data_IF_014591116998
#
_entry.id   IF_014591116998
#
_cell.length_a   1.000
_cell.length_b   1.000
_cell.length_c   1.000
_cell.angle_alpha   90.00
_cell.angle_beta   90.00
_cell.angle_gamma   90.00
#
_symmetry.space_group_name_H-M   'P 1'
#
loop_
_entity.id
_entity.type
_entity.pdbx_description
1 polymer ?
#
# COMPACT_ATOMS: atom_id res chain seq x y z
N UNK A 1 6.17 -12.37 -20.68
CA UNK A 1 5.15 -12.42 -20.33
C UNK A 1 4.34 -11.50 -19.81
N UNK A 2 4.39 -10.66 -18.74
CA UNK A 2 3.95 -9.57 -17.88
C UNK A 2 3.82 -8.00 -19.00
N UNK A 3 4.82 -7.93 -19.64
CA UNK A 3 4.56 -6.99 -20.64
C UNK A 3 4.01 -7.18 -21.61
N UNK A 4 3.46 -8.19 -22.16
CA UNK A 4 2.94 -8.43 -23.06
C UNK A 4 0.83 -8.49 -22.59
N UNK A 5 0.68 -9.11 -21.44
CA UNK A 5 -0.61 -9.52 -20.85
C UNK A 5 -1.28 -8.07 -20.27
N UNK A 6 0.09 -7.18 -19.32
CA UNK A 6 -0.46 -6.66 -18.21
C UNK A 6 -1.45 -7.10 -17.47
N UNK A 7 -1.02 -8.14 -16.94
CA UNK A 7 -2.50 -9.14 -16.07
C UNK A 7 -1.12 -9.32 -14.19
N UNK A 8 -1.49 -8.92 -13.86
CA UNK A 8 -1.00 -8.95 -12.53
C UNK A 8 -0.80 -10.14 -11.59
N UNK A 9 -2.26 -10.82 -12.34
CA UNK A 9 -3.00 -12.03 -11.39
C UNK A 9 -1.71 -13.37 -11.85
N UNK A 10 -1.23 -13.33 -12.99
CA UNK A 10 -0.07 -14.02 -13.52
C UNK A 10 1.41 -14.59 -12.83
N UNK A 11 1.83 -12.71 -12.30
CA UNK A 11 2.93 -13.04 -11.15
C UNK A 11 2.64 -13.44 -10.32
N UNK A 12 1.59 -13.49 -9.71
CA UNK A 12 1.08 -13.45 -8.45
C UNK A 12 1.08 -15.54 -8.36
N UNK A 13 0.05 -15.41 -9.09
CA UNK A 13 -0.07 -17.12 -9.12
C UNK A 13 1.28 -18.42 -9.47
N UNK A 14 2.71 -17.20 -10.47
CA UNK A 14 3.87 -17.46 -10.47
C UNK A 14 4.42 -17.61 -9.13
N UNK A 15 4.78 -16.56 -8.51
CA UNK A 15 5.21 -16.59 -7.23
C UNK A 15 5.04 -17.18 -6.21
N UNK A 16 3.34 -17.66 -6.28
CA UNK A 16 2.31 -18.53 -4.82
C UNK A 16 2.75 -19.90 -5.40
N UNK A 17 3.19 -20.24 -6.68
CA UNK A 17 3.41 -21.69 -7.02
C UNK A 17 4.75 -21.71 -6.42
N UNK A 18 5.70 -20.81 -6.07
CA UNK A 18 7.16 -20.77 -5.27
C UNK A 18 6.95 -20.80 -3.85
N UNK A 19 6.10 -20.83 -3.25
CA UNK A 19 5.87 -20.33 -2.34
C UNK A 19 5.97 -19.58 -1.75
N UNK A 20 6.45 -17.76 -2.14
CA UNK A 20 6.17 -16.67 -2.57
C UNK A 20 5.81 -15.96 -2.66
N UNK A 21 5.67 -14.64 -2.56
CA UNK A 21 4.19 -13.84 -2.75
C UNK A 21 4.93 -12.48 -3.86
N UNK A 22 4.49 -11.60 -4.51
CA UNK A 22 4.75 -10.56 -5.48
C UNK A 22 4.76 -9.55 -4.85
N UNK A 23 5.42 -8.18 -4.82
CA UNK A 23 5.50 -6.99 -4.22
C UNK A 23 6.40 -6.17 -5.01
N UNK A 24 5.19 -5.65 -5.67
CA UNK A 24 5.28 -4.20 -6.82
C UNK A 24 6.69 -3.42 -5.82
N UNK A 25 7.70 -2.82 -6.22
CA UNK A 25 8.56 -1.84 -6.07
C UNK A 25 7.65 -0.41 -5.76
N UNK A 26 7.97 0.51 -4.75
CA UNK A 26 7.34 1.67 -4.62
C UNK A 26 7.32 2.79 -5.73
N UNK A 27 6.89 2.74 -6.23
CA UNK A 27 6.90 4.19 -7.18
C UNK A 27 6.61 5.72 -6.48
N UNK A 28 7.54 6.17 -6.16
CA UNK A 28 7.67 7.77 -5.46
C UNK A 28 6.22 8.90 -6.24
N UNK A 29 5.71 9.40 -5.71
CA UNK A 29 4.56 10.08 -7.10
C UNK A 29 5.76 11.53 -6.21
N UNK A 30 6.28 12.51 -7.41
CA UNK A 30 6.85 13.50 -7.39
C UNK A 30 5.66 14.29 -7.02
N UNK A 31 4.73 14.50 -7.61
CA UNK A 31 3.42 15.60 -7.41
C UNK A 31 3.51 15.36 -6.01
N UNK A 32 2.77 14.80 -5.23
CA UNK A 32 2.25 14.83 -3.74
C UNK A 32 3.02 15.38 -2.89
N UNK A 33 3.24 15.97 -1.47
CA UNK A 33 3.79 16.29 -0.84
C UNK A 33 3.86 15.19 0.04
N UNK A 34 4.84 14.55 1.14
CA UNK A 34 5.17 13.78 2.19
C UNK A 34 3.64 13.22 2.75
N UNK A 35 3.33 14.43 3.43
CA UNK A 35 1.78 14.42 4.08
C UNK A 35 1.40 13.73 3.48
N UNK A 36 1.01 13.86 2.17
CA UNK A 36 -0.24 13.51 1.44
C UNK A 36 0.04 12.20 1.29
N UNK A 37 1.27 11.93 0.78
CA UNK A 37 1.49 10.35 0.41
C UNK A 37 1.63 9.37 1.57
N UNK A 38 2.15 9.86 2.61
CA UNK A 38 1.80 9.04 4.09
C UNK A 38 0.42 8.72 4.59
N UNK A 39 -0.32 9.95 3.98
CA UNK A 39 -2.18 9.59 4.12
C UNK A 39 -2.53 8.51 3.50
N UNK A 40 -2.03 8.68 2.13
CA UNK A 40 -3.19 8.07 1.26
C UNK A 40 -2.55 6.49 1.99
N UNK A 41 -1.31 6.11 1.70
CA UNK A 41 -0.93 4.77 2.01
C UNK A 41 -1.31 4.21 3.32
N UNK A 42 -1.61 5.15 4.14
CA UNK A 42 -2.63 4.38 5.06
C UNK A 42 -4.08 4.57 5.65
N UNK A 43 -4.28 4.80 4.12
CA UNK A 43 -5.80 4.70 3.96
C UNK A 43 -6.37 3.98 2.74
N UNK A 44 -5.02 3.40 2.27
CA UNK A 44 -5.24 2.51 1.33
C UNK A 44 -4.82 1.12 2.12
N UNK A 45 -4.13 1.18 3.42
CA UNK A 45 -4.02 -0.14 4.29
C UNK A 45 -5.21 -0.61 5.03
N UNK A 46 -5.70 0.95 5.73
CA UNK A 46 -7.52 0.22 5.66
C UNK A 46 -8.09 -0.21 5.29
N UNK A 47 -8.68 0.13 3.97
CA UNK A 47 -9.06 -0.22 2.89
C UNK A 47 -9.19 -1.81 2.57
N UNK A 48 -7.73 -2.16 2.37
CA UNK A 48 -7.49 -3.21 1.96
C UNK A 48 -7.59 -4.44 3.55
N UNK A 49 -7.69 -4.01 4.61
CA UNK A 49 -7.52 -4.83 5.48
C UNK A 49 -9.63 -4.78 5.76
N UNK A 50 -10.21 -4.19 5.38
CA UNK A 50 -11.59 -3.85 5.40
C UNK A 50 -12.09 -5.20 4.16
N UNK A 51 -11.50 -4.51 2.86
CA UNK A 51 -11.89 -5.57 2.26
C UNK A 51 -11.21 -7.04 2.09
N UNK A 52 -10.29 -7.59 2.75
CA UNK A 52 -10.33 -8.75 3.69
C UNK A 52 -11.36 -9.13 4.53
N UNK A 53 -11.32 -8.16 5.23
CA UNK A 53 -12.66 -9.17 6.33
C UNK A 53 -13.66 -9.16 6.01
N UNK A 54 -14.06 -8.45 4.87
CA UNK A 54 -15.58 -8.25 4.63
C UNK A 54 -15.73 -9.59 3.43
N UNK A 55 -14.52 -10.35 2.41
CA UNK A 55 -14.10 -11.31 2.08
C UNK A 55 -14.66 -12.56 2.95
N UNK A 56 -13.74 -12.54 3.98
CA UNK A 56 -14.16 -13.52 5.03
C UNK A 56 -15.48 -13.74 5.95
N UNK A 57 -15.76 -12.94 6.25
CA UNK A 57 -17.69 -12.78 6.71
C UNK A 57 -18.50 -13.40 5.64
N UNK A 58 -18.31 -13.04 4.46
CA UNK A 58 -19.06 -13.09 3.43
C UNK A 58 -18.75 -15.01 3.34
N UNK A 59 -18.13 -15.30 3.41
CA UNK A 59 -17.42 -16.33 2.80
C UNK A 59 -18.23 -17.80 4.26
N UNK A 60 -18.59 -16.57 5.40
CA UNK A 60 -19.52 -17.77 6.27
C UNK A 60 -20.84 -17.37 6.31
N UNK A 61 -21.45 -16.36 5.79
CA UNK A 61 -22.62 -15.82 5.97
C UNK A 61 -23.38 -16.81 5.29
N UNK A 62 -23.15 -17.76 3.93
CA UNK A 62 -24.00 -18.52 2.92
C UNK A 62 -23.40 -19.86 3.00
N UNK A 63 -22.30 -20.35 3.67
CA UNK A 63 -22.30 -21.37 4.24
C UNK A 63 -21.45 -21.92 5.60
N UNK A 64 -22.00 -22.88 6.24
CA UNK A 64 -20.88 -22.97 7.72
C UNK A 64 -19.44 -22.81 6.98
N UNK A 65 -19.27 -23.87 5.54
CA UNK A 65 -17.83 -24.20 5.33
C UNK A 65 -17.50 -23.11 4.22
N UNK A 66 -16.30 -22.50 4.36
CA UNK A 66 -15.70 -21.60 3.50
C UNK A 66 -14.97 -23.18 2.51
N UNK A 67 -15.63 -22.82 1.08
CA UNK A 67 -15.39 -23.54 -0.24
C UNK A 67 -13.92 -22.80 -0.82
N UNK A 68 -13.52 -23.77 -1.90
CA UNK A 68 -12.16 -22.72 -2.54
C UNK A 68 -12.07 -22.16 -3.07
N UNK A 69 -12.70 -21.01 -3.64
CA UNK A 69 -13.06 -20.23 -4.88
C UNK A 69 -13.25 -18.99 -3.70
N UNK A 70 -13.71 -19.29 -2.51
CA UNK A 70 -13.63 -18.26 -0.81
C UNK A 70 -12.61 -18.19 -0.18
N UNK A 71 -11.69 -19.68 -0.35
CA UNK A 71 -10.45 -19.48 0.39
C UNK A 71 -9.58 -18.95 -1.01
N UNK A 72 -9.49 -19.29 -1.76
CA UNK A 72 -8.56 -18.26 -2.79
C UNK A 72 -8.91 -16.56 -2.82
N UNK A 73 -10.23 -16.35 -2.79
CA UNK A 73 -10.21 -14.65 -2.74
C UNK A 73 -9.99 -14.44 -1.21
N UNK A 74 -10.22 -14.78 0.15
CA UNK A 74 -9.30 -14.80 0.87
C UNK A 74 -8.19 -14.59 0.92
N UNK A 75 -7.60 -15.70 0.14
CA UNK A 75 -5.96 -15.83 -0.17
C UNK A 75 -5.41 -14.45 -0.99
N UNK A 76 -6.05 -14.37 -1.96
CA UNK A 76 -6.06 -12.56 -2.66
C UNK A 76 -6.18 -11.70 -2.13
N UNK A 77 -6.98 -11.47 -1.06
CA UNK A 77 -7.29 -10.19 -0.46
C UNK A 77 -5.86 -10.03 0.67
N UNK A 78 -5.44 -11.33 1.06
CA UNK A 78 -4.39 -11.10 1.90
C UNK A 78 -2.67 -11.07 1.64
N UNK A 79 -2.95 -11.58 0.23
CA UNK A 79 -1.62 -11.10 -0.87
C UNK A 79 -1.78 -9.39 -0.90
N UNK A 80 -2.76 -8.30 -1.49
CA UNK A 80 -3.26 -7.03 -1.54
C UNK A 80 -2.42 -6.68 -0.15
N UNK A 81 -3.09 -7.01 0.52
CA UNK A 81 -2.98 -6.57 2.07
C UNK A 81 -1.25 -6.52 2.17
N UNK A 82 -0.49 -7.63 2.52
CA UNK A 82 0.86 -7.56 2.39
C UNK A 82 1.47 -6.87 1.29
N UNK A 83 1.43 -6.68 -0.14
CA UNK A 83 1.80 -6.23 -1.01
C UNK A 83 1.87 -4.52 -0.86
N UNK A 84 0.58 -4.35 -0.24
CA UNK A 84 0.25 -2.92 0.51
C UNK A 84 1.59 -2.38 1.04
N UNK A 85 1.40 -2.93 2.54
CA UNK A 85 2.14 -3.12 3.87
C UNK A 85 3.80 -2.48 3.56
N UNK A 86 3.94 -4.01 2.83
CA UNK A 86 5.82 -3.98 2.33
C UNK A 86 6.27 -3.31 1.40
N UNK A 87 5.31 -2.53 0.57
CA UNK A 87 5.83 -1.60 -0.21
C UNK A 87 5.73 0.07 0.68
N UNK A 88 4.64 0.12 1.37
CA UNK A 88 4.74 1.37 2.32
C UNK A 88 6.23 1.38 2.88
N UNK A 89 6.36 0.05 3.73
CA UNK A 89 8.34 -0.29 4.29
C UNK A 89 8.87 -0.06 3.38
N UNK A 90 9.05 -0.67 2.09
CA UNK A 90 10.10 0.16 1.43
C UNK A 90 10.17 1.28 0.93
N UNK A 91 9.17 2.42 1.13
CA UNK A 91 8.99 3.24 1.07
C UNK A 91 9.87 4.25 2.12
N UNK A 92 9.30 4.13 3.16
CA UNK A 92 10.14 4.21 4.61
C UNK A 92 11.59 4.01 4.53
N UNK A 93 11.96 2.83 4.33
CA UNK A 93 13.26 2.84 4.33
C UNK A 93 14.10 3.34 3.27
N UNK A 94 13.86 3.60 2.03
CA UNK A 94 14.14 4.51 1.26
C UNK A 94 13.77 6.05 0.94
N UNK A 95 14.01 6.69 2.31
CA UNK A 95 13.18 7.38 2.46
C UNK A 95 12.11 8.52 1.80
N UNK A 96 11.54 8.12 1.52
CA UNK A 96 10.39 8.99 0.31
C UNK A 96 9.67 10.11 1.21
N UNK A 97 9.32 9.67 2.66
CA UNK A 97 8.45 9.76 3.45
C UNK A 97 9.76 11.01 4.57
N UNK A 98 10.94 11.12 4.29
CA UNK A 98 11.58 13.04 4.60
C UNK A 98 10.59 14.52 4.73
N UNK A 99 10.23 14.32 5.55
CA UNK A 99 9.76 15.96 5.58
C UNK A 99 11.19 16.82 5.84
N UNK A 100 11.18 17.54 4.47
CA UNK A 100 12.39 18.85 4.09
C UNK A 100 11.40 19.78 5.44
N UNK A 101 12.23 20.15 6.35
CA UNK A 101 12.04 21.52 7.43
C UNK A 101 12.24 22.63 6.37
N UNK A 102 10.78 23.38 6.04
CA UNK A 102 10.51 24.85 5.50
C UNK A 102 11.25 25.34 6.42
N UNK A 103 12.66 26.34 5.60
CA UNK A 103 13.38 27.31 6.19
C UNK A 103 12.58 28.32 7.48
N UNK A 104 13.18 28.46 8.50
CA UNK A 104 12.08 29.41 9.61
C UNK A 104 12.30 30.66 9.12
N UNK A 105 11.47 31.33 8.50
CA UNK A 105 11.62 32.81 8.41
C UNK A 105 12.11 33.50 9.52
N UNK A 106 13.24 34.09 9.63
CA UNK A 106 13.46 34.96 10.58
C UNK A 106 13.21 36.26 10.73
N UNK A 107 12.73 36.77 12.23
CA UNK A 107 11.83 37.43 12.42
C UNK A 107 12.82 38.77 12.17
N UNK A 108 12.15 39.47 11.39
CA UNK A 108 12.16 41.17 10.63
C UNK A 108 12.33 41.94 12.15
N UNK A 109 13.29 41.74 12.97
CA UNK A 109 13.79 42.86 13.67
C UNK A 109 14.71 43.49 12.71
N UNK A 110 14.33 44.63 12.45
CA UNK A 110 15.16 46.11 11.93
C UNK A 110 14.14 46.68 11.31
N UNK A 111 13.18 47.31 12.14
CA UNK A 111 12.53 48.79 11.86
C UNK A 111 12.10 49.83 13.26
N UNK A 112 12.96 49.79 14.11
CA UNK A 112 13.06 50.88 14.97
C UNK A 112 14.01 51.54 14.71
N UNK A 113 14.55 52.31 13.79
CA UNK A 113 15.51 53.55 14.64
C UNK A 113 15.50 54.67 12.83
N UNK A 114 14.85 55.53 13.10
CA UNK A 114 15.63 56.65 11.80
C UNK A 114 14.30 57.53 12.24
#
# INVERSE_FOLDING_TARGET
MYLLTKDIRLIRWLCNEAGGFFVSNPVPDIRKSTDESIYNETRAMVRDFSELLDAVTASVEDDPHIDPDEADLIRQRWEDLKACVERFVISCERGHYHLRKRPQQQPEEHRRQA
#
